data_IF_544660066143
#
_entry.id   IF_544660066143
#
_cell.length_a   1.000
_cell.length_b   1.000
_cell.length_c   1.000
_cell.angle_alpha   90.00
_cell.angle_beta   90.00
_cell.angle_gamma   90.00
#
_symmetry.space_group_name_H-M   'P 1'
#
loop_
_entity.id
_entity.type
_entity.pdbx_description
1 polymer ?
#
# COMPACT_ATOMS: atom_id res chain seq x y z
N UNK A 1 17.19 7.37 -6.47
CA UNK A 1 17.52 6.34 -5.02
C UNK A 1 17.76 4.67 -5.86
N UNK A 2 18.09 3.91 -5.13
CA UNK A 2 18.71 2.86 -5.78
C UNK A 2 18.33 1.95 -4.89
N UNK A 3 16.77 1.37 -5.02
CA UNK A 3 16.04 0.68 -4.02
C UNK A 3 15.43 -0.60 -5.33
N UNK A 4 15.01 -1.55 -5.12
CA UNK A 4 14.23 -2.62 -5.93
C UNK A 4 12.92 -2.51 -6.03
N UNK A 5 12.31 -2.80 -6.42
CA UNK A 5 10.69 -2.31 -6.20
C UNK A 5 10.49 -3.20 -5.50
N UNK A 6 10.84 -4.67 -4.73
CA UNK A 6 9.97 -5.08 -3.56
C UNK A 6 10.22 -4.74 -2.38
N UNK A 7 10.97 -3.42 -2.12
CA UNK A 7 11.68 -2.82 -1.05
C UNK A 7 10.28 -1.11 -1.00
N UNK A 8 9.49 -1.36 -2.16
CA UNK A 8 8.86 -0.42 -1.98
C UNK A 8 7.71 -0.37 -2.04
N UNK A 9 6.99 0.73 -0.90
CA UNK A 9 5.72 0.41 -0.71
C UNK A 9 5.24 1.63 -1.32
N UNK A 10 3.87 1.53 -1.75
CA UNK A 10 2.77 2.58 -2.48
C UNK A 10 1.70 2.65 -1.71
N UNK A 11 1.02 3.94 -1.70
CA UNK A 11 0.07 4.38 -0.20
C UNK A 11 -0.96 5.18 -0.92
N UNK A 12 -2.16 4.71 -1.35
CA UNK A 12 -3.15 5.59 -2.08
C UNK A 12 -4.44 4.88 -1.64
N UNK A 13 -5.27 5.94 -2.12
CA UNK A 13 -6.92 5.62 -2.23
C UNK A 13 -7.59 5.53 -3.35
N UNK A 14 -6.97 5.52 -3.92
CA UNK A 14 -7.54 5.40 -5.50
C UNK A 14 -7.15 3.37 -6.09
N UNK A 15 -8.00 2.27 -5.60
CA UNK A 15 -7.66 1.51 -6.00
C UNK A 15 -7.22 0.98 -7.73
N UNK A 16 -7.81 2.04 -8.68
CA UNK A 16 -7.59 1.79 -10.03
C UNK A 16 -6.24 2.28 -10.59
N UNK A 17 -5.75 3.46 -10.08
CA UNK A 17 -4.85 4.01 -10.43
C UNK A 17 -3.52 3.84 -9.46
N UNK A 18 -3.46 3.67 -7.94
CA UNK A 18 -2.78 3.40 -6.86
C UNK A 18 -2.51 2.17 -6.73
N UNK A 19 -3.91 1.22 -6.22
CA UNK A 19 -2.90 -0.29 -6.40
C UNK A 19 -2.48 -0.67 -7.44
N UNK A 20 -3.46 -0.54 -8.64
CA UNK A 20 -3.45 -1.03 -9.89
C UNK A 20 -2.01 -0.23 -10.55
N UNK A 21 -1.39 1.11 -10.68
CA UNK A 21 -0.20 1.22 -11.04
C UNK A 21 1.07 0.29 -9.92
N UNK A 22 0.91 0.37 -8.45
CA UNK A 22 1.64 0.00 -7.61
C UNK A 22 1.76 -1.53 -7.92
N UNK A 23 1.49 -1.65 -8.58
CA UNK A 23 1.23 -3.88 -8.92
C UNK A 23 1.92 -4.05 -10.29
N UNK A 24 1.30 -2.90 -11.38
CA UNK A 24 2.13 -3.13 -12.63
C UNK A 24 3.63 -2.50 -12.53
N UNK A 25 4.10 -1.68 -11.42
CA UNK A 25 5.43 -1.62 -10.94
C UNK A 25 6.23 -2.61 -10.82
N UNK A 26 5.71 -3.77 -10.24
CA UNK A 26 6.33 -4.95 -9.05
C UNK A 26 6.42 -3.97 -7.42
N UNK A 27 5.84 -3.13 -6.97
CA UNK A 27 5.76 -2.86 -5.87
C UNK A 27 4.81 -3.24 -5.16
N UNK A 28 5.14 -3.01 -3.90
CA UNK A 28 3.46 -3.43 -2.89
C UNK A 28 3.17 -2.23 -2.61
N UNK A 29 1.51 -2.55 -2.87
CA UNK A 29 0.48 -1.58 -2.67
C UNK A 29 -0.52 -1.71 -1.58
N UNK A 30 -0.99 -0.62 -1.16
CA UNK A 30 -1.46 -0.50 0.19
C UNK A 30 -2.97 0.67 -0.45
N UNK A 31 -3.97 -0.36 -0.41
CA UNK A 31 -5.27 1.04 -0.34
C UNK A 31 -5.69 1.33 1.05
N UNK A 32 -6.00 2.59 0.92
CA UNK A 32 -6.29 3.61 1.82
C UNK A 32 -7.60 3.57 1.82
N UNK A 33 -8.76 2.51 1.80
CA UNK A 33 -10.14 2.60 1.93
C UNK A 33 -10.76 3.77 2.97
N UNK A 34 -10.98 4.69 3.27
CA UNK A 34 -11.72 5.08 3.90
C UNK A 34 -13.01 5.26 4.20
N UNK A 35 -13.32 4.87 3.16
CA UNK A 35 -14.87 4.91 3.16
C UNK A 35 -15.90 3.43 3.12
N UNK A 36 -15.16 2.38 3.31
CA UNK A 36 -15.17 0.98 3.17
C UNK A 36 -15.74 0.49 1.85
N UNK A 37 -15.24 1.19 0.90
CA UNK A 37 -15.62 1.08 -0.61
C UNK A 37 -15.39 -0.45 -0.73
N UNK A 38 -16.22 -1.52 -1.75
CA UNK A 38 -15.97 -2.77 -2.26
C UNK A 38 -15.17 -2.87 -3.40
N UNK A 39 -14.09 -3.94 -3.57
CA UNK A 39 -13.73 -4.03 -4.49
C UNK A 39 -14.88 -5.17 -5.59
N UNK A 40 -14.55 -4.68 -6.95
CA UNK A 40 -15.28 -5.55 -7.88
C UNK A 40 -14.54 -6.28 -8.48
N UNK A 41 -14.95 -7.66 -9.75
CA UNK A 41 -13.94 -8.70 -10.01
C UNK A 41 -13.07 -8.03 -10.93
N UNK A 42 -13.05 -6.45 -11.50
CA UNK A 42 -12.22 -5.91 -12.07
C UNK A 42 -11.18 -5.14 -11.81
N UNK A 43 -11.29 -4.62 -10.37
CA UNK A 43 -10.34 -4.12 -9.74
C UNK A 43 -9.03 -4.91 -9.22
N UNK A 44 -7.81 -4.18 -9.33
CA UNK A 44 -6.57 -4.56 -8.78
C UNK A 44 -6.69 -5.26 -7.20
N UNK A 45 -6.20 -6.25 -7.00
CA UNK A 45 -6.14 -6.38 -5.64
C UNK A 45 -4.84 -5.89 -5.47
N UNK A 46 -5.18 -5.22 -3.80
CA UNK A 46 -4.55 -4.87 -3.00
C UNK A 46 -3.23 -5.73 -2.01
N UNK A 47 -1.93 -5.12 -1.86
CA UNK A 47 -1.20 -6.52 -0.73
C UNK A 47 -2.04 -6.00 1.03
N UNK A 48 -2.37 -4.62 0.80
CA UNK A 48 -3.00 -4.15 2.47
C UNK A 48 -3.97 -3.51 1.90
N UNK A 49 -5.32 -3.71 2.80
CA UNK A 49 -6.27 -2.65 2.99
C UNK A 49 -6.41 -1.78 4.44
N UNK A 50 -5.92 -0.58 4.20
CA UNK A 50 -6.31 0.29 5.49
C UNK A 50 -7.26 1.29 5.92
N UNK A 51 -8.26 1.84 6.45
CA UNK A 51 -9.10 2.64 6.92
C UNK A 51 -8.31 4.02 6.95
N UNK A 52 -7.03 4.24 7.71
CA UNK A 52 -6.17 4.90 7.79
C UNK A 52 -4.61 4.90 8.13
N UNK A 53 -4.07 5.66 7.85
CA UNK A 53 -2.24 5.89 7.97
C UNK A 53 -2.32 5.35 9.12
N UNK A 54 -2.52 5.46 10.20
CA UNK A 54 -2.47 5.44 12.13
C UNK A 54 -2.81 4.10 11.74
N UNK A 55 -3.69 2.93 11.33
CA UNK A 55 -3.42 1.92 11.25
C UNK A 55 -2.63 1.06 10.42
N UNK A 56 -2.10 1.73 9.14
CA UNK A 56 -0.84 1.67 8.75
C UNK A 56 0.55 1.87 9.49
N UNK A 57 0.56 2.64 9.68
CA UNK A 57 1.76 2.94 10.92
C UNK A 57 1.69 1.86 11.84
N UNK A 58 0.48 1.26 12.87
CA UNK A 58 0.46 0.42 13.77
C UNK A 58 0.75 -1.23 13.05
N UNK A 59 0.29 -1.21 11.97
CA UNK A 59 0.60 -2.70 10.86
C UNK A 59 2.90 -2.44 10.92
N UNK A 60 3.37 -1.71 10.73
CA UNK A 60 4.31 -1.47 10.31
C UNK A 60 5.16 -1.37 12.05
N UNK A 61 5.08 -1.34 13.29
CA UNK A 61 5.49 -1.54 13.93
C UNK A 61 6.00 0.23 14.00
N UNK A 62 6.70 0.09 15.73
CA UNK A 62 7.31 1.10 15.65
C UNK A 62 8.78 0.68 14.77
N UNK A 63 8.66 1.00 14.08
CA UNK A 63 10.34 1.15 13.29
C UNK A 63 11.73 1.08 13.64
N UNK A 64 12.11 0.44 13.84
CA UNK A 64 13.63 0.13 14.21
C UNK A 64 14.70 1.01 13.51
N UNK A 65 14.49 1.62 14.01
CA UNK A 65 15.30 2.66 13.47
C UNK A 65 17.03 1.87 14.53
N UNK A 66 17.22 1.35 13.19
CA UNK A 66 18.78 0.66 13.19
C UNK A 66 20.08 1.74 12.59
N UNK A 67 20.05 2.49 13.48
CA UNK A 67 21.11 3.73 13.19
C UNK A 67 22.54 3.04 13.46
N UNK A 68 22.73 2.50 12.19
CA UNK A 68 24.10 2.20 11.75
C UNK A 68 25.32 3.19 12.21
#
# INVERSE_FOLDING_TARGET
MNLDAEDVWHIGDNVRTDVGGANAAGLHSVWLNRFEQTLTEDDPVPDIEVKSLSELASLLGPGSQQLS
#
